data_IF_469514899133
#
_entry.id   IF_469514899133
#
_cell.length_a   1.000
_cell.length_b   1.000
_cell.length_c   1.000
_cell.angle_alpha   90.00
_cell.angle_beta   90.00
_cell.angle_gamma   90.00
#
_symmetry.space_group_name_H-M   'P 1'
#
loop_
_entity.id
_entity.type
_entity.pdbx_description
1 polymer ?
#
# COMPACT_ATOMS: atom_id res chain seq x y z
N UNK A 1 20.24 14.47 16.94
CA UNK A 1 18.78 14.47 16.05
C UNK A 1 19.57 14.97 14.88
N UNK A 2 19.06 14.64 13.41
CA UNK A 2 19.78 15.86 12.64
C UNK A 2 18.73 16.65 12.09
N UNK A 3 19.88 17.76 12.00
CA UNK A 3 18.39 19.12 11.57
C UNK A 3 17.50 18.93 10.45
N UNK A 4 17.34 18.19 9.68
CA UNK A 4 16.14 17.54 8.80
C UNK A 4 14.73 17.39 9.53
N UNK A 5 15.17 16.38 10.81
CA UNK A 5 14.37 15.94 11.48
C UNK A 5 13.53 16.82 12.36
N UNK A 6 14.42 17.95 12.64
CA UNK A 6 14.04 19.13 13.62
C UNK A 6 12.51 20.16 12.51
N UNK A 7 13.19 20.17 11.39
CA UNK A 7 12.61 20.96 10.34
C UNK A 7 11.03 19.72 10.34
N UNK A 8 11.14 18.72 9.72
CA UNK A 8 9.70 18.31 9.60
C UNK A 8 8.30 18.50 10.91
N UNK A 9 9.53 18.28 12.33
CA UNK A 9 8.34 18.14 13.68
C UNK A 9 8.34 19.24 13.68
N UNK A 10 8.76 20.57 13.09
CA UNK A 10 8.29 22.10 12.98
C UNK A 10 6.84 22.48 12.45
N UNK A 11 6.76 21.75 11.19
CA UNK A 11 6.15 21.41 9.98
C UNK A 11 4.45 20.91 10.18
N UNK A 12 4.79 20.14 11.03
CA UNK A 12 3.34 18.96 11.26
C UNK A 12 2.27 20.20 11.89
N UNK A 13 1.02 20.04 11.03
CA UNK A 13 0.01 21.16 11.48
C UNK A 13 -0.17 20.25 12.96
N UNK A 14 -0.70 20.62 14.12
CA UNK A 14 -1.08 20.86 15.19
C UNK A 14 -2.28 19.76 15.65
N UNK A 15 -2.88 19.33 14.41
CA UNK A 15 -3.60 17.95 14.21
C UNK A 15 -3.01 16.87 13.98
N UNK A 16 -1.65 16.46 13.67
CA UNK A 16 -0.75 15.17 12.96
C UNK A 16 -0.35 15.24 13.95
N UNK A 17 0.21 14.04 14.04
CA UNK A 17 1.89 13.49 15.21
C UNK A 17 2.79 13.15 14.40
N UNK A 18 3.92 13.41 13.95
CA UNK A 18 4.95 12.45 13.32
C UNK A 18 5.06 11.53 14.82
N UNK A 19 4.71 10.15 14.32
CA UNK A 19 5.01 8.79 14.62
C UNK A 19 6.05 8.15 14.49
N UNK A 20 6.82 8.57 12.95
CA UNK A 20 7.61 7.84 12.74
C UNK A 20 8.55 8.41 11.02
N UNK A 21 9.74 8.52 11.39
CA UNK A 21 10.20 8.62 9.89
C UNK A 21 11.12 6.96 8.92
N UNK A 22 10.08 6.56 7.98
CA UNK A 22 10.59 5.27 7.40
C UNK A 22 11.64 5.87 6.18
N UNK A 23 12.55 4.75 6.14
CA UNK A 23 13.44 4.86 5.20
C UNK A 23 12.85 4.04 3.90
N UNK A 24 12.50 4.71 2.96
CA UNK A 24 11.88 4.26 1.15
C UNK A 24 12.97 2.77 0.72
N UNK A 25 13.02 2.04 0.50
CA UNK A 25 13.64 0.63 -0.09
C UNK A 25 13.22 0.62 -1.44
N UNK A 26 12.11 0.75 -1.72
CA UNK A 26 11.69 0.55 -3.43
C UNK A 26 10.27 1.32 -3.46
N UNK A 27 10.29 1.65 -4.75
CA UNK A 27 8.92 2.94 -5.35
C UNK A 27 8.98 1.87 -6.85
N UNK A 28 7.61 1.92 -7.10
CA UNK A 28 7.26 1.48 -8.30
C UNK A 28 5.75 2.05 -8.89
N UNK A 29 5.97 2.51 -10.55
CA UNK A 29 5.02 3.44 -11.25
C UNK A 29 4.88 2.25 -12.29
N UNK A 30 3.71 1.61 -12.15
CA UNK A 30 3.05 0.36 -13.20
C UNK A 30 2.87 1.50 -14.28
N UNK A 31 3.51 1.43 -15.86
CA UNK A 31 2.96 2.32 -16.75
C UNK A 31 1.89 3.50 -16.71
N UNK A 32 2.35 4.57 -16.68
CA UNK A 32 1.34 5.42 -17.38
C UNK A 32 -0.40 5.58 -15.95
N UNK A 33 -1.15 4.61 -16.23
CA UNK A 33 -2.33 4.68 -15.45
C UNK A 33 -3.19 3.62 -14.71
N UNK A 34 -1.71 3.06 -13.58
CA UNK A 34 -2.82 1.80 -12.99
C UNK A 34 -2.53 1.43 -11.43
N UNK A 35 -1.61 2.28 -11.05
CA UNK A 35 -1.08 2.12 -9.64
C UNK A 35 0.42 2.45 -9.40
N UNK A 36 0.37 3.13 -8.15
CA UNK A 36 1.97 3.13 -7.52
C UNK A 36 2.19 2.18 -6.16
N UNK A 37 3.03 1.80 -5.86
CA UNK A 37 4.06 1.25 -4.74
C UNK A 37 4.38 2.00 -4.30
N UNK A 38 4.97 1.90 -2.95
CA UNK A 38 6.67 2.30 -2.23
C UNK A 38 6.18 0.85 -0.79
N UNK A 39 7.47 0.96 -0.52
CA UNK A 39 7.96 -0.24 0.38
C UNK A 39 8.78 0.60 1.02
N UNK A 40 8.55 0.96 2.28
CA UNK A 40 9.56 1.27 3.11
C UNK A 40 9.64 0.57 4.11
N UNK A 41 11.01 0.97 5.30
CA UNK A 41 10.82 0.56 6.71
C UNK A 41 11.30 1.07 7.73
N UNK A 42 10.98 1.08 9.02
CA UNK A 42 11.17 1.50 10.28
C UNK A 42 12.26 0.64 10.57
N UNK A 43 13.05 0.91 10.88
CA UNK A 43 14.37 0.45 12.11
C UNK A 43 13.99 0.71 13.20
N UNK A 44 13.62 1.10 13.84
CA UNK A 44 12.86 1.89 15.00
C UNK A 44 12.20 1.26 16.03
N UNK A 45 10.73 0.78 14.71
CA UNK A 45 9.60 0.24 15.68
C UNK A 45 9.46 -1.52 14.70
N UNK A 46 10.45 -1.83 14.12
CA UNK A 46 10.78 -3.29 13.85
C UNK A 46 9.35 -3.32 12.62
N UNK A 47 9.02 -2.48 11.60
CA UNK A 47 8.09 -2.48 10.73
C UNK A 47 8.64 -2.22 9.23
N UNK A 48 7.64 -2.90 8.36
CA UNK A 48 7.55 -2.51 6.85
C UNK A 48 6.22 -2.28 6.70
N UNK A 49 5.87 -1.16 5.64
CA UNK A 49 5.24 -0.58 5.61
C UNK A 49 5.42 -0.57 3.69
N UNK A 50 4.08 -1.25 2.97
CA UNK A 50 3.87 -1.23 2.22
C UNK A 50 2.76 -0.47 1.26
N UNK A 51 2.57 0.56 0.95
CA UNK A 51 1.77 1.78 1.06
C UNK A 51 1.50 1.81 -0.96
N UNK A 52 -0.10 1.43 -0.92
CA UNK A 52 -0.74 1.63 -2.74
C UNK A 52 -1.32 2.34 -2.78
N UNK A 53 -1.24 3.23 -3.88
CA UNK A 53 -1.84 3.88 -4.13
C UNK A 53 -2.37 3.88 -5.80
N UNK A 54 -3.81 4.00 -5.94
CA UNK A 54 -4.20 4.19 -7.31
C UNK A 54 -4.60 5.06 -7.55
N UNK A 55 -3.88 5.40 -8.56
CA UNK A 55 -4.03 6.38 -9.38
C UNK A 55 -4.99 5.44 -10.57
N UNK A 56 -6.03 6.64 -10.46
CA UNK A 56 -7.00 7.05 -11.78
C UNK A 56 -7.26 8.00 -11.86
N UNK A 57 -7.31 8.77 -13.05
CA UNK A 57 -7.41 10.55 -12.77
C UNK A 57 -8.88 10.71 -11.89
N UNK A 58 -9.22 11.22 -11.45
CA UNK A 58 -10.37 11.30 -10.28
C UNK A 58 -11.50 11.77 -11.04
N UNK A 59 -11.20 12.27 -12.25
CA UNK A 59 -12.52 12.41 -13.60
C UNK A 59 -12.80 11.31 -13.88
N UNK A 60 -11.86 10.32 -14.73
CA UNK A 60 -12.70 9.02 -15.31
C UNK A 60 -12.31 7.88 -14.42
N UNK A 61 -12.49 8.38 -12.65
CA UNK A 61 -12.47 7.51 -12.00
C UNK A 61 -14.05 7.86 -11.21
N UNK A 62 -14.19 8.61 -10.96
CA UNK A 62 -15.85 9.27 -10.44
C UNK A 62 -16.83 8.77 -11.83
N UNK A 63 -16.62 9.09 -12.38
CA UNK A 63 -17.46 8.74 -13.66
C UNK A 63 -17.70 7.28 -14.02
N UNK A 64 -16.22 6.50 -14.07
CA UNK A 64 -16.65 5.03 -14.22
C UNK A 64 -17.13 4.56 -12.93
N UNK A 65 -16.67 4.52 -11.96
CA UNK A 65 -16.79 4.27 -10.37
C UNK A 65 -18.60 4.47 -9.88
N UNK A 66 -18.97 5.81 -10.52
CA UNK A 66 -20.44 6.27 -10.15
C UNK A 66 -21.34 5.03 -10.97
N UNK A 67 -21.12 4.61 -12.58
CA UNK A 67 -21.26 3.81 -13.45
C UNK A 67 -21.15 2.67 -13.10
N UNK A 68 -19.91 1.68 -12.26
CA UNK A 68 -19.75 0.57 -12.03
C UNK A 68 -20.41 0.20 -10.45
N UNK A 69 -20.63 1.98 -9.78
CA UNK A 69 -21.90 1.68 -8.74
C UNK A 69 -22.75 0.78 -9.21
N UNK A 70 -23.37 0.78 -10.30
CA UNK A 70 -24.86 -0.46 -11.10
C UNK A 70 -23.65 -1.51 -11.11
N UNK A 71 -22.52 -1.60 -11.56
CA UNK A 71 -21.99 -3.05 -11.34
C UNK A 71 -21.84 -4.15 -10.60
N UNK A 72 -21.35 -3.12 -9.08
CA UNK A 72 -21.33 -3.50 -8.08
C UNK A 72 -22.61 -3.86 -7.30
N UNK A 73 -24.04 -3.18 -8.28
CA UNK A 73 -25.11 -4.33 -7.57
C UNK A 73 -25.15 -5.55 -8.02
N UNK A 74 -24.40 -5.90 -9.49
CA UNK A 74 -24.20 -7.48 -9.52
C UNK A 74 -23.50 -7.94 -9.05
N UNK A 75 -22.61 -7.44 -8.05
CA UNK A 75 -21.32 -7.66 -7.12
C UNK A 75 -22.18 -8.71 -6.23
N UNK A 76 -22.90 -9.92 -6.20
CA UNK A 76 -23.19 -11.19 -4.68
C UNK A 76 -21.64 -11.39 -4.38
N UNK A 77 -21.72 -10.99 -3.07
CA UNK A 77 -20.68 -11.70 -2.28
C UNK A 77 -20.92 -12.89 -2.50
N UNK A 78 -20.33 -13.89 -3.17
CA UNK A 78 -20.16 -15.00 -3.10
C UNK A 78 -19.25 -15.24 -4.91
N UNK A 79 -18.19 -16.58 -4.33
CA UNK A 79 -17.19 -16.89 -5.32
C UNK A 79 -16.07 -15.99 -4.94
N UNK A 80 -15.06 -15.31 -4.83
CA UNK A 80 -13.90 -14.44 -4.65
C UNK A 80 -13.10 -14.28 -5.37
N UNK A 81 -14.59 -13.58 -6.74
CA UNK A 81 -14.37 -12.51 -7.78
C UNK A 81 -13.51 -11.54 -7.48
N UNK A 82 -12.41 -11.24 -8.19
CA UNK A 82 -11.90 -9.58 -7.90
C UNK A 82 -11.94 -8.48 -9.05
N UNK A 83 -12.34 -7.29 -9.17
CA UNK A 83 -12.16 -6.67 -10.03
C UNK A 83 -11.07 -6.86 -10.77
N UNK A 84 -11.12 -6.79 -12.60
CA UNK A 84 -10.34 -7.01 -13.53
C UNK A 84 -9.41 -5.66 -12.93
N UNK A 85 -9.44 -4.63 -12.73
CA UNK A 85 -8.44 -3.33 -12.33
C UNK A 85 -7.56 -3.55 -11.38
N UNK A 86 -8.18 -4.05 -10.21
CA UNK A 86 -7.24 -4.40 -9.16
C UNK A 86 -6.66 -5.84 -9.48
N UNK A 87 -6.84 -6.68 -10.08
CA UNK A 87 -6.24 -8.25 -10.31
C UNK A 87 -5.03 -7.56 -11.11
N UNK A 88 -5.05 -6.50 -12.17
CA UNK A 88 -4.73 -6.46 -12.86
C UNK A 88 -3.03 -5.54 -12.56
N UNK A 89 -3.64 -4.58 -11.38
CA UNK A 89 -2.72 -3.73 -10.49
C UNK A 89 -1.78 -4.91 -9.77
N UNK A 90 -2.35 -5.95 -9.07
CA UNK A 90 -1.94 -6.42 -8.24
C UNK A 90 -0.65 -7.74 -9.13
N UNK A 91 -1.27 -8.02 -9.87
CA UNK A 91 -0.62 -9.15 -10.99
C UNK A 91 1.18 -8.25 -11.88
N UNK A 92 0.71 -7.02 -11.86
CA UNK A 92 1.73 -6.31 -12.52
C UNK A 92 3.21 -5.76 -11.02
N UNK A 93 2.00 -5.70 -9.63
CA UNK A 93 3.34 -5.18 -8.75
C UNK A 93 3.52 -6.18 -7.83
N UNK A 94 3.12 -6.94 -7.65
CA UNK A 94 3.03 -8.04 -6.39
C UNK A 94 4.48 -8.89 -6.98
N UNK A 95 4.77 -9.02 -8.20
CA UNK A 95 6.59 -9.72 -8.11
C UNK A 95 7.40 -8.55 -7.42
N UNK A 96 7.25 -7.60 -7.79
CA UNK A 96 8.37 -6.54 -7.25
C UNK A 96 8.34 -6.84 -5.75
N UNK A 97 6.98 -6.68 -5.28
CA UNK A 97 6.58 -6.23 -3.66
C UNK A 97 7.17 -7.44 -3.63
N UNK A 98 6.97 -8.65 -3.84
CA UNK A 98 7.46 -9.63 -3.36
C UNK A 98 8.67 -10.39 -2.94
N UNK A 99 9.65 -9.74 -4.18
CA UNK A 99 10.72 -9.79 -4.19
C UNK A 99 11.37 -9.21 -2.96
N UNK A 100 11.07 -7.26 -3.05
CA UNK A 100 11.85 -6.82 -1.86
C UNK A 100 11.36 -7.02 -0.29
N UNK A 101 10.16 -7.26 -0.32
CA UNK A 101 9.17 -7.99 0.96
C UNK A 101 10.45 -8.76 1.42
N UNK A 102 10.59 -10.21 0.76
CA UNK A 102 11.04 -11.43 1.11
C UNK A 102 13.02 -10.70 1.55
N UNK A 103 13.53 -10.30 0.74
CA UNK A 103 14.79 -9.56 1.29
C UNK A 103 14.92 -8.77 2.52
N UNK A 104 13.86 -7.48 3.14
CA UNK A 104 14.07 -7.30 4.06
C UNK A 104 13.42 -8.14 5.31
N UNK A 105 12.32 -9.21 4.99
CA UNK A 105 12.13 -10.23 6.44
C UNK A 105 13.55 -11.09 6.41
N UNK A 106 14.55 -11.24 5.10
CA UNK A 106 15.62 -12.22 5.49
C UNK A 106 16.34 -11.01 6.79
N UNK A 107 16.46 -9.63 6.74
CA UNK A 107 17.84 -9.12 6.97
C UNK A 107 16.64 -8.41 8.40
N UNK A 108 15.48 -8.32 8.38
CA UNK A 108 14.68 -7.76 9.85
C UNK A 108 13.58 -8.84 9.74
N UNK A 109 14.02 -10.04 10.60
CA UNK A 109 12.73 -11.24 10.67
C UNK A 109 11.68 -11.35 11.99
N UNK A 110 11.93 -10.19 12.55
CA UNK A 110 11.14 -10.16 13.26
C UNK A 110 9.80 -9.00 13.12
N UNK A 111 10.57 -8.19 12.08
CA UNK A 111 9.01 -7.17 11.47
C UNK A 111 7.67 -7.51 11.37
N UNK A 112 7.53 -6.44 11.38
CA UNK A 112 5.83 -6.65 11.62
C UNK A 112 5.03 -6.14 10.01
N UNK A 113 5.06 -6.36 9.09
CA UNK A 113 4.48 -5.62 7.57
C UNK A 113 2.98 -5.55 7.97
N UNK A 114 2.80 -3.78 7.39
CA UNK A 114 1.65 -2.81 7.24
C UNK A 114 1.56 -3.07 5.68
N UNK A 115 0.57 -3.29 5.60
CA UNK A 115 -0.25 -2.47 4.26
C UNK A 115 -1.21 -1.68 4.45
N UNK A 116 -1.08 -0.98 3.21
CA UNK A 116 -2.11 0.39 3.66
C UNK A 116 -2.02 1.12 2.38
N UNK A 117 -3.39 1.76 2.10
CA UNK A 117 -3.87 2.88 0.45
C UNK A 117 -5.03 3.18 0.88
N UNK A 118 -5.10 4.41 0.09
CA UNK A 118 -6.10 5.24 -0.03
C UNK A 118 -6.97 5.18 -1.18
N UNK A 119 -8.34 4.75 -1.04
CA UNK A 119 -9.52 4.92 -2.67
C UNK A 119 -9.57 3.73 -2.91
N UNK A 120 -8.56 3.59 -4.23
CA UNK A 120 -8.43 1.79 -5.23
C UNK A 120 -7.50 1.59 -4.34
N UNK A 121 -6.56 1.79 -3.83
CA UNK A 121 -5.21 1.09 -3.09
C UNK A 121 -5.66 0.68 -1.56
N UNK A 122 -6.65 0.83 -1.32
CA UNK A 122 -7.88 0.34 -0.38
C UNK A 122 -8.15 -0.54 -0.86
N UNK A 123 -8.63 -0.99 -1.91
CA UNK A 123 -9.53 -1.96 -2.54
C UNK A 123 -7.95 -3.14 -2.61
N UNK A 124 -6.84 -2.54 -3.42
CA UNK A 124 -5.85 -3.57 -3.60
C UNK A 124 -5.02 -3.94 -2.65
N UNK A 125 -5.17 -3.32 -1.52
CA UNK A 125 -4.60 -4.05 -0.13
C UNK A 125 -5.20 -4.88 0.17
N UNK A 126 -6.49 -5.37 0.25
CA UNK A 126 -7.10 -6.73 0.29
C UNK A 126 -6.76 -8.05 -0.54
N UNK A 127 -5.94 -8.10 -1.82
CA UNK A 127 -5.12 -8.34 -2.48
C UNK A 127 -4.12 -9.18 -2.14
N UNK A 128 -3.51 -8.38 -1.09
CA UNK A 128 -2.43 -8.73 -0.30
C UNK A 128 -2.43 -9.76 0.95
N UNK A 129 -2.09 -10.36 1.07
CA UNK A 129 -2.46 -11.65 1.85
C UNK A 129 -2.00 -10.56 3.72
N UNK A 130 -3.55 -11.17 4.15
CA UNK A 130 -2.76 -10.74 5.88
C UNK A 130 -1.46 -11.54 6.31
N UNK A 131 -0.78 -10.36 6.36
CA UNK A 131 0.74 -10.17 6.74
C UNK A 131 0.46 -10.78 8.11
N UNK A 132 0.29 -12.11 8.51
CA UNK A 132 0.08 -12.19 9.83
C UNK A 132 1.31 -12.27 11.19
N UNK A 133 0.93 -11.73 11.49
CA UNK A 133 2.38 -10.73 12.69
C UNK A 133 2.91 -11.93 13.79
N UNK A 134 2.10 -13.14 13.27
CA UNK A 134 2.64 -14.14 14.56
C UNK A 134 3.14 -15.01 14.18
N UNK A 135 4.63 -15.06 13.87
CA UNK A 135 5.47 -16.04 14.11
C UNK A 135 4.61 -16.85 15.11
N UNK A 136 4.41 -18.11 14.90
CA UNK A 136 4.13 -18.72 15.86
C UNK A 136 5.29 -19.67 16.50
N UNK A 137 5.14 -18.99 17.85
CA UNK A 137 6.83 -19.70 17.94
C UNK A 137 7.14 -21.03 17.87
#
# INVERSE_FOLDING_TARGET
MSAIQSIFATLVHPQYQLVEFLTVEGDWLVNNDYCTAVIAKSEKNNRIVIALEGIASPDQFFQNFLIFGDVLKDFEPTNGKVLRYNRLAHDALYPCIKSLLEELLIAQPAASVMVTGHSLGYLLMFLYPPLDTSVSN
#
